data_IF_735735961512
#
_entry.id   IF_735735961512
#
_cell.length_a   1.000
_cell.length_b   1.000
_cell.length_c   1.000
_cell.angle_alpha   90.00
_cell.angle_beta   90.00
_cell.angle_gamma   90.00
#
_symmetry.space_group_name_H-M   'P 1'
#
loop_
_entity.id
_entity.type
_entity.pdbx_description
1 polymer ?
#
# COMPACT_ATOMS: atom_id res chain seq x y z
N UNK A 1 12.67 -5.71 -2.71
CA UNK A 1 12.81 -6.03 -1.63
C UNK A 1 12.39 -7.35 -1.27
N UNK A 2 12.27 -8.19 -0.27
CA UNK A 2 11.83 -9.37 -0.19
C UNK A 2 10.19 -9.60 0.19
N UNK A 3 9.74 -10.15 -0.23
CA UNK A 3 7.94 -10.30 0.56
C UNK A 3 7.57 -10.58 1.84
N UNK A 4 8.31 -11.38 2.81
CA UNK A 4 8.59 -11.18 3.91
C UNK A 4 8.74 -9.47 4.90
N UNK A 5 9.23 -8.75 4.04
CA UNK A 5 9.56 -7.36 4.99
C UNK A 5 8.62 -6.32 4.70
N UNK A 6 7.80 -6.67 3.25
CA UNK A 6 6.85 -5.93 2.59
C UNK A 6 5.32 -6.57 3.55
N UNK A 7 5.03 -7.64 4.36
CA UNK A 7 4.06 -8.03 5.10
C UNK A 7 4.85 -7.45 6.25
N UNK A 8 5.43 -7.69 6.45
CA UNK A 8 6.18 -7.41 7.82
C UNK A 8 5.53 -6.02 8.02
N UNK A 9 6.05 -5.34 7.16
CA UNK A 9 6.12 -3.65 7.23
C UNK A 9 4.54 -3.35 7.21
N UNK A 10 3.69 -4.01 6.02
CA UNK A 10 2.25 -3.55 6.67
C UNK A 10 1.17 -4.13 7.48
N UNK A 11 1.81 -5.22 8.32
CA UNK A 11 1.50 -5.82 9.49
C UNK A 11 1.73 -4.70 10.61
N UNK A 12 3.14 -4.45 10.81
CA UNK A 12 3.11 -3.20 11.99
C UNK A 12 3.33 -1.78 11.91
N UNK A 13 3.85 -1.38 10.38
CA UNK A 13 4.04 0.05 10.09
C UNK A 13 2.46 0.57 9.82
N UNK A 14 1.75 -0.18 8.99
CA UNK A 14 0.35 0.70 8.68
C UNK A 14 -0.66 0.55 9.85
N UNK A 15 -0.48 -0.16 11.40
CA UNK A 15 -1.61 -0.59 11.88
C UNK A 15 -2.73 0.92 12.15
N UNK A 16 -1.99 2.28 11.61
CA UNK A 16 -2.67 3.61 12.23
C UNK A 16 -3.34 3.56 11.15
N UNK A 17 -3.56 3.17 9.65
CA UNK A 17 -3.36 3.82 8.24
C UNK A 17 -2.67 4.68 7.70
N UNK A 18 -1.33 4.81 8.53
CA UNK A 18 -0.53 5.90 7.40
C UNK A 18 -0.15 5.85 6.08
N UNK A 19 0.15 6.57 5.40
CA UNK A 19 0.12 7.24 4.11
C UNK A 19 1.77 6.56 4.45
N UNK A 20 1.92 5.59 2.86
CA UNK A 20 3.05 5.26 2.48
C UNK A 20 3.21 5.39 0.93
N UNK A 21 4.82 5.86 1.38
CA UNK A 21 5.13 6.18 0.28
C UNK A 21 6.38 5.15 -0.97
N UNK A 22 5.86 3.93 -1.62
CA UNK A 22 6.05 3.49 -2.48
C UNK A 22 6.89 3.49 -3.46
N UNK A 23 8.20 3.52 -3.43
CA UNK A 23 9.29 3.53 -4.81
C UNK A 23 9.43 2.10 -5.53
N UNK A 24 9.13 2.35 -6.86
CA UNK A 24 9.32 1.61 -8.13
C UNK A 24 10.55 1.77 -8.15
N UNK A 25 11.25 0.28 -8.98
CA UNK A 25 12.26 -0.14 -10.17
C UNK A 25 12.09 0.85 -11.37
N UNK A 26 10.93 0.71 -12.00
CA UNK A 26 10.46 1.45 -13.16
C UNK A 26 9.53 2.46 -13.68
N UNK A 27 9.36 3.12 -12.26
CA UNK A 27 8.26 3.58 -12.40
C UNK A 27 8.24 4.52 -11.28
N UNK A 28 7.58 6.36 -11.50
CA UNK A 28 7.45 7.17 -10.66
C UNK A 28 7.11 6.49 -9.15
N UNK A 29 8.06 7.07 -7.82
CA UNK A 29 7.24 6.85 -6.66
C UNK A 29 5.54 7.16 -6.45
N UNK A 30 4.74 6.07 -5.58
CA UNK A 30 3.35 6.17 -5.35
C UNK A 30 3.30 6.45 -4.14
N UNK A 31 2.24 7.73 -3.33
CA UNK A 31 2.25 7.66 -2.44
C UNK A 31 0.48 6.93 -1.83
N UNK A 32 0.18 6.30 -0.81
CA UNK A 32 -1.06 5.61 -0.58
C UNK A 32 -1.15 4.82 0.92
N UNK A 33 -2.07 4.12 0.99
CA UNK A 33 -2.45 3.64 1.73
C UNK A 33 -2.35 1.88 1.40
N UNK A 34 -1.74 0.94 1.99
CA UNK A 34 -2.23 -0.41 1.98
C UNK A 34 -3.66 -0.60 1.99
N UNK A 35 -4.63 -1.45 1.54
CA UNK A 35 -5.63 -2.29 2.31
C UNK A 35 -5.53 -3.29 1.94
N UNK A 36 -6.11 -4.30 3.36
CA UNK A 36 -6.63 -5.51 3.56
C UNK A 36 -7.71 -6.04 3.09
N UNK A 37 -8.33 -6.45 2.64
CA UNK A 37 -9.80 -7.37 2.18
C UNK A 37 -9.62 -8.79 2.27
N UNK A 38 -10.60 -9.64 1.75
CA UNK A 38 -10.57 -11.10 2.15
C UNK A 38 -9.47 -11.63 1.14
N UNK A 39 -8.95 -11.02 0.03
CA UNK A 39 -8.15 -11.30 -0.99
C UNK A 39 -6.40 -11.62 -0.33
N UNK A 40 -6.63 -10.52 1.13
CA UNK A 40 -4.95 -10.30 1.19
C UNK A 40 -4.06 -11.27 1.53
N UNK A 41 -4.63 -12.55 2.29
CA UNK A 41 -3.40 -13.85 2.25
C UNK A 41 -3.08 -14.46 1.08
N UNK A 42 -4.27 -14.19 0.10
CA UNK A 42 -3.92 -14.57 -1.33
C UNK A 42 -2.33 -13.67 -2.04
N UNK A 43 -3.50 -12.53 -1.98
CA UNK A 43 -1.98 -11.47 -2.49
C UNK A 43 -0.12 -11.56 -1.85
N UNK A 44 -0.79 -11.84 -0.56
CA UNK A 44 0.43 -11.79 -0.25
C UNK A 44 1.16 -12.70 -0.46
N UNK A 45 0.50 -14.07 -0.58
CA UNK A 45 1.48 -15.14 -1.41
C UNK A 45 1.96 -15.16 -2.60
N UNK A 46 1.15 -14.34 -2.97
CA UNK A 46 1.71 -14.03 -4.65
C UNK A 46 2.35 -12.85 -4.78
N UNK A 47 3.07 -12.41 -3.34
CA UNK A 47 3.85 -11.04 -3.28
C UNK A 47 2.97 -9.63 -4.32
N UNK A 48 1.54 -9.76 -4.19
CA UNK A 48 0.70 -8.72 -4.83
C UNK A 48 -0.06 -7.90 -3.52
N UNK A 49 -0.37 -6.22 -3.40
CA UNK A 49 -0.04 -6.02 -2.49
C UNK A 49 -1.01 -4.82 -3.48
N UNK A 50 -2.42 -4.26 -2.30
CA UNK A 50 -3.53 -3.56 -3.27
C UNK A 50 -3.12 -2.01 -2.12
N UNK A 51 -2.57 -1.28 -3.12
CA UNK A 51 -2.87 0.19 -2.72
C UNK A 51 -3.44 1.50 -3.32
N UNK A 52 -4.31 1.84 -2.15
CA UNK A 52 -4.89 2.93 -2.71
C UNK A 52 -4.42 4.38 -2.72
N UNK A 53 -4.08 5.16 -3.66
CA UNK A 53 -3.33 6.17 -4.12
C UNK A 53 -3.73 7.15 -3.74
N UNK A 54 -2.94 8.44 -2.83
CA UNK A 54 -3.61 9.41 -3.01
C UNK A 54 -5.11 10.07 -3.30
N UNK A 55 -4.50 10.21 -4.87
CA UNK A 55 -5.85 10.23 -5.39
C UNK A 55 -6.86 9.55 -5.18
N UNK A 56 -7.42 8.33 -5.26
CA UNK A 56 -8.00 7.70 -4.50
C UNK A 56 -8.97 7.62 -3.36
N UNK A 57 -7.85 8.12 -2.15
CA UNK A 57 -7.95 7.85 -0.25
C UNK A 57 -9.42 8.47 -0.20
N UNK A 58 -9.91 9.83 -0.99
CA UNK A 58 -10.94 10.37 -0.73
C UNK A 58 -12.28 9.28 -1.05
N UNK A 59 -12.08 8.84 -2.24
CA UNK A 59 -13.11 7.84 -2.90
C UNK A 59 -13.13 6.74 -1.99
N UNK A 60 -12.14 6.09 -1.19
CA UNK A 60 -11.93 4.86 -0.47
C UNK A 60 -12.30 5.41 1.18
N UNK A 61 -12.57 6.57 1.36
CA UNK A 61 -12.59 7.04 2.60
C UNK A 61 -14.40 7.40 2.91
N UNK A 62 -15.24 7.65 1.70
CA UNK A 62 -16.36 7.91 1.80
C UNK A 62 -16.86 6.73 1.29
N UNK A 63 -16.63 5.79 0.33
CA UNK A 63 -17.39 4.87 -0.16
C UNK A 63 -16.93 3.18 0.51
N UNK A 64 -15.50 3.32 1.26
CA UNK A 64 -14.87 2.28 1.47
C UNK A 64 -14.78 1.28 0.36
N UNK A 65 -14.67 1.94 -0.93
CA UNK A 65 -14.67 0.82 -2.52
C UNK A 65 -13.20 0.31 -2.79
N UNK A 66 -13.23 -1.12 -2.34
CA UNK A 66 -11.84 -1.75 -3.04
C UNK A 66 -11.35 -1.41 -4.21
N UNK A 67 -11.60 -1.07 -4.97
CA UNK A 67 -11.67 -0.60 -6.50
C UNK A 67 -10.91 0.45 -6.60
N UNK A 68 -10.90 1.33 -5.41
CA UNK A 68 -10.45 2.31 -5.63
C UNK A 68 -8.56 2.17 -5.34
N UNK A 69 -8.58 0.47 -5.06
CA UNK A 69 -7.32 0.33 -4.66
C UNK A 69 -6.56 -0.49 -5.93
N UNK A 70 -5.36 0.44 -6.48
CA UNK A 70 -4.78 -0.86 -7.55
C UNK A 70 -3.90 -1.55 -7.05
N UNK A 71 -3.92 -3.08 -7.62
CA UNK A 71 -2.77 -3.75 -7.22
C UNK A 71 -1.85 -4.03 -7.96
N UNK A 72 -0.36 -4.20 -7.01
CA UNK A 72 1.06 -3.57 -7.54
C UNK A 72 1.84 -4.90 -6.77
N UNK A 73 2.83 -5.45 -8.01
CA UNK A 73 3.40 -6.62 -7.31
C UNK A 73 4.58 -6.26 -6.61
N UNK A 74 5.35 -6.94 -5.72
CA UNK A 74 5.73 -6.44 -4.39
C UNK A 74 7.49 -6.64 -4.80
N UNK A 75 7.54 -6.99 -6.13
CA UNK A 75 9.00 -7.70 -6.89
C UNK A 75 9.60 -5.97 -7.50
N UNK A 76 8.30 -5.64 -7.87
CA UNK A 76 8.80 -3.67 -8.26
C UNK A 76 9.35 -2.96 -7.10
N UNK A 77 8.52 -3.23 -5.66
CA UNK A 77 9.50 -2.23 -4.78
C UNK A 77 10.97 -2.29 -4.56
N UNK A 78 11.38 -1.00 -4.49
CA UNK A 78 12.29 -0.77 -4.30
C UNK A 78 12.45 -0.44 -3.09
N UNK A 79 11.70 0.47 -2.15
CA UNK A 79 11.76 1.04 -0.72
C UNK A 79 10.43 1.41 -0.57
N UNK A 80 10.13 0.96 0.31
CA UNK A 80 8.91 1.64 1.44
C UNK A 80 9.18 2.70 2.34
N UNK A 81 8.25 3.90 2.39
CA UNK A 81 8.40 4.57 4.15
C UNK A 81 6.93 5.29 4.19
N UNK A 82 7.26 5.24 5.86
CA UNK A 82 5.88 5.91 5.95
C UNK A 82 6.11 7.09 6.06
N UNK A 83 5.09 7.77 5.41
CA UNK A 83 4.45 9.40 5.44
C UNK A 83 3.94 9.71 6.49
N UNK A 84 4.03 9.90 7.36
CA UNK A 84 3.39 10.56 8.44
C UNK A 84 2.30 11.95 7.49
N UNK A 85 1.15 12.07 7.80
CA UNK A 85 0.21 12.91 6.96
C UNK A 85 0.61 14.30 8.02
N UNK A 86 1.53 15.30 7.44
CA UNK A 86 1.60 16.58 8.38
C UNK A 86 0.68 16.76 8.89
N UNK A 87 0.31 16.86 10.35
CA UNK A 87 -0.48 17.66 10.97
C UNK A 87 -0.36 19.02 10.71
N UNK A 88 -0.80 19.82 9.44
CA UNK A 88 -1.11 21.13 9.31
C UNK A 88 -2.43 21.39 9.94
#
# INVERSE_FOLDING_TARGET
>A
MLPEQIAKFVETEQLNNPTVKVEFKKRNSITGIFIKHTDYEELKSKNFWRLVTEANLETYNKSKDVNAGRMFNGSEFTRLSVTKKKAV
#
